data_IF_433657055486
#
_entry.id   IF_433657055486
#
_cell.length_a   1.000
_cell.length_b   1.000
_cell.length_c   1.000
_cell.angle_alpha   90.00
_cell.angle_beta   90.00
_cell.angle_gamma   90.00
#
_symmetry.space_group_name_H-M   'P 1'
#
loop_
_entity.id
_entity.type
_entity.pdbx_description
1 polymer ?
#
# COMPACT_ATOMS: atom_id res chain seq x y z
N UNK A 1 -6.85 10.63 4.95
CA UNK A 1 -5.22 10.25 5.28
C UNK A 1 -5.55 8.69 5.42
N UNK A 2 -6.94 7.98 4.81
CA UNK A 2 -6.99 6.62 5.37
C UNK A 2 -5.87 5.32 4.91
N UNK A 3 -5.29 5.16 5.56
CA UNK A 3 -4.91 3.35 4.82
C UNK A 3 -3.10 3.29 4.46
N UNK A 4 -2.80 4.31 4.78
CA UNK A 4 -1.60 4.76 4.08
C UNK A 4 -0.39 3.63 4.27
N UNK A 5 -0.71 4.04 5.44
CA UNK A 5 0.42 2.65 6.69
C UNK A 5 0.31 1.45 6.00
N UNK A 6 -0.94 0.73 6.06
CA UNK A 6 -1.22 -0.25 5.93
C UNK A 6 -1.20 -0.72 4.17
N UNK A 7 -1.21 0.18 3.33
CA UNK A 7 -1.06 0.20 1.84
C UNK A 7 0.02 0.14 1.74
N UNK A 8 1.49 0.97 2.42
CA UNK A 8 2.35 1.07 2.26
C UNK A 8 3.39 -0.49 3.15
N UNK A 9 2.88 -0.92 3.72
CA UNK A 9 3.43 -2.29 5.09
C UNK A 9 2.75 -3.14 3.86
N UNK A 10 1.74 -3.24 2.88
CA UNK A 10 1.47 -4.46 2.02
C UNK A 10 2.62 -4.85 1.21
N UNK A 11 3.04 -3.23 0.56
CA UNK A 11 3.74 -3.12 -0.74
C UNK A 11 4.87 -3.66 -0.01
N UNK A 12 5.90 -2.67 0.62
CA UNK A 12 7.05 -3.43 1.68
C UNK A 12 7.40 -4.65 1.90
N UNK A 13 5.94 -5.52 2.40
CA UNK A 13 6.19 -6.75 2.55
C UNK A 13 6.20 -7.81 1.19
N UNK A 14 5.40 -7.25 0.30
CA UNK A 14 5.20 -7.45 -0.92
C UNK A 14 6.88 -7.47 -1.60
N UNK A 15 7.19 -6.43 -1.38
CA UNK A 15 8.71 -6.30 -1.97
C UNK A 15 9.71 -7.16 -1.34
N UNK A 16 9.65 -7.44 -0.20
CA UNK A 16 10.48 -8.37 0.90
C UNK A 16 10.30 -9.84 0.25
N UNK A 17 9.15 -10.37 -0.05
CA UNK A 17 9.04 -11.09 -0.69
C UNK A 17 9.69 -11.79 -1.74
N UNK A 18 9.36 -10.68 -2.76
CA UNK A 18 9.51 -10.29 -4.61
C UNK A 18 11.69 -10.62 -4.65
N UNK A 19 12.23 -9.46 -3.36
CA UNK A 19 13.39 -9.26 -3.75
C UNK A 19 14.19 -11.06 -3.11
N UNK A 20 13.31 -12.11 -2.26
CA UNK A 20 13.83 -13.47 -1.73
C UNK A 20 13.50 -14.28 -2.70
N UNK A 21 12.67 -14.17 -3.56
CA UNK A 21 12.10 -14.97 -4.57
C UNK A 21 12.48 -15.33 -5.71
N UNK A 22 12.50 -16.29 -6.21
CA UNK A 22 13.65 -16.94 -7.53
C UNK A 22 12.16 -16.71 -8.68
N UNK A 23 10.79 -16.59 -8.31
CA UNK A 23 9.39 -16.73 -9.31
C UNK A 23 9.67 -15.12 -9.83
N UNK A 24 10.36 -14.55 -9.65
CA UNK A 24 10.38 -13.22 -10.38
C UNK A 24 11.64 -12.41 -10.99
N UNK A 25 11.40 -11.96 -12.00
CA UNK A 25 12.08 -11.70 -13.10
C UNK A 25 13.16 -10.49 -12.01
N UNK A 26 14.18 -10.50 -12.68
CA UNK A 26 15.56 -9.62 -12.27
C UNK A 26 15.30 -8.17 -12.69
N UNK A 27 14.39 -7.60 -13.75
CA UNK A 27 14.40 -6.55 -13.86
C UNK A 27 13.34 -5.69 -12.59
N UNK A 28 12.13 -6.82 -12.21
CA UNK A 28 11.46 -6.42 -11.01
C UNK A 28 12.01 -6.01 -10.11
N UNK A 29 13.42 -7.04 -9.47
CA UNK A 29 13.82 -7.33 -8.29
C UNK A 29 14.80 -5.85 -8.40
N UNK A 30 15.69 -5.22 -9.62
CA UNK A 30 16.33 -4.09 -9.96
C UNK A 30 15.69 -3.32 -9.18
N UNK A 31 14.51 -3.01 -10.18
CA UNK A 31 13.68 -1.82 -9.35
C UNK A 31 13.41 -1.73 -7.88
N UNK A 32 13.05 -2.75 -7.26
CA UNK A 32 12.52 -3.05 -6.22
C UNK A 32 13.72 -2.49 -5.24
N UNK A 33 14.73 -3.15 -5.72
CA UNK A 33 16.34 -2.54 -4.56
C UNK A 33 16.15 -0.89 -4.71
N UNK A 34 16.39 -0.49 -6.01
CA UNK A 34 16.84 0.92 -6.34
C UNK A 34 15.37 2.15 -6.29
N UNK A 35 14.26 1.47 -6.61
CA UNK A 35 13.13 2.58 -6.89
C UNK A 35 12.18 2.59 -5.83
N UNK A 36 12.60 2.49 -4.75
CA UNK A 36 11.15 1.67 -3.64
C UNK A 36 10.67 2.78 -2.91
N UNK A 37 11.05 4.47 -3.68
CA UNK A 37 10.18 5.43 -3.27
C UNK A 37 9.60 5.81 -4.12
N UNK A 38 9.74 5.29 -5.04
CA UNK A 38 8.75 5.23 -6.75
C UNK A 38 7.72 4.23 -6.66
N UNK A 39 7.77 3.29 -6.41
CA UNK A 39 7.11 2.15 -5.51
C UNK A 39 5.82 2.30 -4.71
N UNK A 40 6.20 2.95 -3.27
CA UNK A 40 5.54 3.78 -2.28
C UNK A 40 4.89 4.66 -3.11
N UNK A 41 4.98 5.50 -3.91
CA UNK A 41 4.31 7.00 -4.28
C UNK A 41 3.16 6.15 -5.32
N UNK A 42 3.29 4.68 -6.27
CA UNK A 42 2.72 4.08 -6.73
C UNK A 42 1.84 3.19 -5.70
N UNK A 43 1.76 2.68 -4.61
CA UNK A 43 1.17 1.86 -3.37
C UNK A 43 0.20 2.81 -2.55
N UNK A 44 0.32 4.30 -2.89
CA UNK A 44 -0.48 5.32 -2.44
C UNK A 44 -1.88 6.05 -3.48
N UNK A 45 -1.49 5.59 -5.33
CA UNK A 45 -1.82 6.61 -5.87
C UNK A 45 -2.74 5.58 -6.39
N UNK A 46 -4.57 5.81 -6.16
CA UNK A 46 -5.75 5.53 -6.82
C UNK A 46 -5.76 5.33 -8.40
N UNK A 47 -6.61 4.26 -8.98
CA UNK A 47 -6.92 4.40 -10.60
C UNK A 47 -6.15 3.54 -11.55
N UNK A 48 -5.29 2.77 -11.03
CA UNK A 48 -4.16 2.00 -12.01
C UNK A 48 -4.48 1.29 -13.10
N UNK A 49 -5.98 0.63 -12.47
CA UNK A 49 -6.46 -0.77 -13.00
C UNK A 49 -6.71 -0.25 -14.37
N UNK A 50 -6.76 0.94 -15.29
CA UNK A 50 -6.94 0.97 -16.41
C UNK A 50 -5.55 0.85 -17.67
N UNK A 51 -4.53 1.32 -16.70
CA UNK A 51 -3.25 1.75 -17.44
C UNK A 51 -2.30 0.28 -17.01
N UNK A 52 -2.33 -0.12 -16.10
CA UNK A 52 -1.58 -1.40 -15.98
C UNK A 52 -0.92 -2.26 -16.63
N UNK A 53 -2.05 -2.74 -17.16
CA UNK A 53 -1.18 -3.79 -18.58
C UNK A 53 -0.49 -3.18 -19.87
N UNK A 54 -1.27 -1.50 -20.30
CA UNK A 54 -0.54 -1.05 -21.19
C UNK A 54 0.79 -0.57 -20.81
N UNK A 55 1.33 -0.08 -19.17
CA UNK A 55 2.06 0.28 -19.18
C UNK A 55 3.53 -0.57 -19.03
N UNK A 56 2.87 -1.92 -18.51
CA UNK A 56 3.65 -3.45 -18.76
C UNK A 56 4.45 -3.46 -19.72
N UNK A 57 3.25 -3.51 -20.33
CA UNK A 57 3.64 -3.46 -22.36
C UNK A 57 4.38 -2.70 -23.09
N UNK A 58 4.41 -1.11 -22.99
CA UNK A 58 5.32 -0.38 -23.19
C UNK A 58 6.80 -0.23 -22.80
N UNK A 59 6.84 -0.93 -21.17
CA UNK A 59 7.77 -1.08 -20.50
C UNK A 59 8.58 -2.23 -20.88
N UNK A 60 8.40 -3.02 -21.14
CA UNK A 60 8.83 -4.57 -21.64
C UNK A 60 9.12 -4.58 -22.80
N UNK A 61 8.48 -3.51 -23.78
CA UNK A 61 8.82 -3.71 -25.36
C UNK A 61 10.28 -2.80 -25.51
N UNK A 62 10.46 -1.32 -24.20
CA UNK A 62 11.48 -0.80 -24.04
C UNK A 62 12.70 -1.10 -23.45
N UNK A 63 12.71 -2.10 -22.43
CA UNK A 63 13.28 -2.44 -21.34
C UNK A 63 14.82 -3.02 -21.43
N UNK A 64 14.86 -3.62 -22.73
CA UNK A 64 16.46 -3.71 -23.11
C UNK A 64 17.10 -2.51 -23.55
N UNK A 65 15.86 -1.62 -24.73
CA UNK A 65 17.00 -0.55 -25.35
C UNK A 65 17.00 0.76 -24.73
N UNK A 66 16.43 1.01 -23.06
CA UNK A 66 15.84 1.39 -22.91
C UNK A 66 17.25 3.22 -21.98
N UNK A 67 16.96 4.28 -22.02
CA UNK A 67 17.98 5.31 -22.05
C UNK A 67 17.49 5.65 -20.76
N UNK A 68 18.77 6.22 -19.80
CA UNK A 68 18.63 7.32 -18.90
C UNK A 68 17.18 8.44 -18.67
N UNK A 69 17.11 8.89 -19.90
CA UNK A 69 15.87 10.02 -19.89
C UNK A 69 14.74 9.60 -20.46
N UNK A 70 14.28 8.32 -20.17
CA UNK A 70 13.13 7.39 -20.60
C UNK A 70 12.24 7.23 -18.98
N UNK A 71 13.61 7.54 -17.98
CA UNK A 71 13.31 7.00 -16.47
C UNK A 71 12.36 5.73 -16.48
N UNK A 72 12.35 4.61 -17.47
CA UNK A 72 11.71 3.61 -16.99
C UNK A 72 11.32 2.45 -15.70
N UNK A 73 12.76 3.15 -15.07
CA UNK A 73 12.89 2.08 -13.55
C UNK A 73 11.57 2.88 -13.15
N UNK A 74 11.98 4.14 -12.66
CA UNK A 74 11.10 4.89 -12.08
C UNK A 74 9.53 4.47 -12.16
N UNK A 75 9.26 4.54 -13.55
CA UNK A 75 7.84 4.49 -13.82
C UNK A 75 7.57 2.97 -13.38
N UNK A 76 8.36 1.88 -14.01
CA UNK A 76 7.96 0.61 -13.68
C UNK A 76 8.10 0.24 -12.13
N UNK A 77 8.71 0.84 -10.56
CA UNK A 77 8.58 0.99 -9.66
C UNK A 77 7.17 1.54 -9.05
N UNK A 78 7.00 2.63 -9.57
CA UNK A 78 5.53 3.31 -9.56
C UNK A 78 4.04 2.12 -9.92
N UNK A 79 4.63 1.18 -10.84
CA UNK A 79 3.78 0.69 -11.97
C UNK A 79 3.70 -1.02 -10.71
N UNK A 80 4.78 -1.12 -10.12
CA UNK A 80 4.81 -2.53 -8.99
C UNK A 80 4.19 -1.73 -7.89
N UNK A 81 4.31 -1.02 -7.73
CA UNK A 81 3.82 -0.07 -6.36
C UNK A 81 2.16 -0.24 -6.39
N UNK A 82 1.64 0.11 -7.81
CA UNK A 82 -0.09 -0.24 -7.64
C UNK A 82 -0.10 -1.25 -7.54
N UNK A 83 0.17 -2.32 -8.32
CA UNK A 83 -0.42 -3.27 -8.44
C UNK A 83 -0.38 -3.95 -6.49
N UNK A 84 0.34 -3.62 -5.71
CA UNK A 84 0.21 -3.77 -4.32
C UNK A 84 -0.66 -3.11 -3.86
N UNK A 85 -1.13 -1.84 -4.05
CA UNK A 85 -2.34 -1.17 -3.62
C UNK A 85 -3.73 -1.43 -4.06
N UNK A 86 -3.53 -1.97 -5.37
CA UNK A 86 -4.71 -2.91 -5.79
C UNK A 86 -5.04 -3.94 -4.78
N UNK A 87 -4.15 -4.77 -4.46
CA UNK A 87 -4.11 -6.23 -3.77
C UNK A 87 -4.75 -5.53 -2.30
N UNK A 88 -4.15 -4.20 -1.49
CA UNK A 88 -4.59 -3.90 -0.66
C UNK A 88 -6.30 -3.70 -0.56
N UNK A 89 -6.27 -3.01 -1.42
CA UNK A 89 -7.43 -2.19 -1.36
C UNK A 89 -8.45 -3.45 -1.85
N UNK A 90 -8.26 -4.32 -2.61
CA UNK A 90 -9.67 -5.24 -3.14
C UNK A 90 -9.67 -5.85 -1.34
N UNK A 91 -8.45 -5.90 -0.76
CA UNK A 91 -8.58 -6.83 0.63
C UNK A 91 -9.64 -5.66 1.65
N UNK A 92 -8.89 -4.64 1.91
CA UNK A 92 -9.35 -4.00 3.12
C UNK A 92 -10.65 -2.98 2.46
N UNK A 93 -10.81 -2.33 1.62
CA UNK A 93 -11.80 -2.03 1.38
C UNK A 93 -13.48 -2.56 1.81
N UNK A 94 -13.38 -4.06 1.61
CA UNK A 94 -14.57 -4.57 2.32
C UNK A 94 -14.43 -4.46 3.69
N UNK A 95 -13.67 -4.70 4.53
CA UNK A 95 -13.28 -4.91 5.93
C UNK A 95 -13.69 -3.98 6.56
N UNK A 96 -13.65 -2.74 6.16
CA UNK A 96 -13.51 -1.21 6.78
C UNK A 96 -15.06 -0.57 6.49
N UNK A 97 -15.80 -1.72 4.90
CA UNK A 97 -17.22 -1.16 5.10
C UNK A 97 -18.08 -2.07 5.99
N UNK A 98 -17.86 -3.60 6.31
CA UNK A 98 -18.59 -4.58 7.25
C UNK A 98 -18.14 -3.69 8.45
N UNK A 99 -16.93 -3.55 8.87
CA UNK A 99 -16.38 -3.04 10.13
C UNK A 99 -17.42 -1.69 10.32
N UNK A 100 -18.03 -0.68 9.43
CA UNK A 100 -18.24 0.59 9.93
C UNK A 100 -19.46 0.68 8.62
N UNK A 101 -20.26 0.49 8.22
CA UNK A 101 -21.58 -0.06 7.68
C UNK A 101 -21.94 1.89 7.39
N UNK A 102 -22.23 2.13 5.89
CA UNK A 102 -22.95 3.47 5.82
C UNK A 102 -21.66 5.26 6.09
N UNK A 103 -20.40 4.67 7.15
CA UNK A 103 -19.96 5.65 7.16
C UNK A 103 -19.21 6.20 5.50
N UNK A 104 -19.58 7.94 5.19
CA UNK A 104 -18.84 8.17 4.39
C UNK A 104 -17.86 9.05 4.44
N UNK A 105 -17.17 9.30 5.43
CA UNK A 105 -15.75 9.84 6.04
C UNK A 105 -14.91 9.18 6.11
N UNK A 106 -13.42 9.39 5.05
CA UNK A 106 -12.44 8.85 5.16
C UNK A 106 -11.58 9.41 6.00
N UNK A 107 -10.61 9.24 6.66
CA UNK A 107 -10.24 8.05 7.58
C UNK A 107 -11.53 7.40 7.97
N UNK A 108 -12.18 6.20 8.14
CA UNK A 108 -12.96 5.38 8.79
C UNK A 108 -12.40 4.89 10.37
N UNK A 109 -12.68 4.51 11.44
CA UNK A 109 -11.46 4.42 12.99
C UNK A 109 -10.84 3.14 12.46
N UNK A 110 -11.22 2.13 11.87
CA UNK A 110 -11.10 0.65 11.74
C UNK A 110 -9.91 0.97 11.45
N UNK A 111 -9.87 1.93 9.76
CA UNK A 111 -9.03 2.24 8.86
C UNK A 111 -7.60 2.91 9.41
N UNK A 112 -7.86 3.71 10.60
CA UNK A 112 -6.88 4.18 11.67
C UNK A 112 -6.09 3.38 12.53
N UNK A 113 -7.23 2.11 13.40
CA UNK A 113 -6.92 1.35 13.76
C UNK A 113 -5.70 0.19 13.38
N UNK A 114 -6.20 0.28 12.02
CA UNK A 114 -5.04 -0.82 10.66
C UNK A 114 -3.79 -0.16 10.60
N UNK A 115 -3.53 1.11 10.22
CA UNK A 115 -2.60 2.13 10.07
C UNK A 115 -1.93 1.84 11.56
N UNK A 116 -2.41 2.40 12.56
CA UNK A 116 -1.64 2.32 13.87
C UNK A 116 -0.96 1.17 14.24
N UNK A 117 -1.82 0.03 13.90
CA UNK A 117 -1.11 -1.31 14.54
C UNK A 117 -0.30 -1.48 13.67
N UNK A 118 -0.18 -1.67 12.42
CA UNK A 118 1.22 -1.85 11.09
C UNK A 118 1.88 -0.63 11.23
N UNK A 119 1.80 0.48 12.00
CA UNK A 119 2.74 1.10 12.32
C UNK A 119 3.94 0.81 13.48
N UNK A 120 3.49 0.00 14.62
CA UNK A 120 3.86 -0.56 15.51
C UNK A 120 4.44 -2.17 14.63
N UNK A 121 3.61 -2.94 14.06
CA UNK A 121 4.31 -4.47 13.87
C UNK A 121 5.00 -4.31 12.83
N UNK A 122 4.68 -3.68 11.48
CA UNK A 122 5.53 -3.32 10.41
C UNK A 122 6.76 -2.68 10.40
N UNK A 123 6.66 -1.71 11.13
CA UNK A 123 7.70 -0.61 11.29
C UNK A 123 8.40 -0.32 12.50
N UNK A 124 8.09 -0.92 13.59
CA UNK A 124 8.69 -1.24 15.04
C UNK A 124 8.93 0.16 15.32
N UNK A 125 7.22 0.71 15.18
CA UNK A 125 7.33 2.31 15.94
C UNK A 125 8.02 3.31 15.14
N UNK A 126 8.15 3.22 14.05
CA UNK A 126 9.80 4.17 13.20
C UNK A 126 10.80 3.97 13.48
N UNK A 127 11.81 2.76 13.65
CA UNK A 127 12.35 1.97 13.80
C UNK A 127 12.80 1.55 12.79
N UNK A 128 11.74 1.41 11.51
CA UNK A 128 12.39 1.01 10.29
C UNK A 128 11.53 1.80 9.52
N UNK A 129 12.13 2.32 7.93
CA UNK A 129 11.58 3.22 7.64
C UNK A 129 10.33 2.82 6.34
N UNK A 130 9.55 3.98 5.68
CA UNK A 130 9.78 5.28 5.81
C UNK A 130 9.51 5.55 7.12
N UNK A 131 8.72 5.22 7.71
CA UNK A 131 8.27 6.07 9.24
C UNK A 131 9.37 6.24 10.33
N UNK A 132 9.46 7.15 10.77
CA UNK A 132 10.27 7.61 11.73
C UNK A 132 9.83 7.83 13.04
N UNK A 133 10.35 7.36 14.79
CA UNK A 133 10.14 7.82 15.58
C UNK A 133 10.28 9.43 15.94
N UNK A 134 8.69 9.74 16.28
CA UNK A 134 8.40 11.03 16.23
C UNK A 134 7.09 11.33 14.65
N UNK A 135 6.69 10.69 14.43
CA UNK A 135 5.95 10.67 12.91
C UNK A 135 4.65 10.95 13.65
N UNK A 136 4.22 10.52 15.00
CA UNK A 136 2.89 10.35 15.49
C UNK A 136 2.78 10.87 16.69
N UNK A 137 3.85 11.56 17.39
CA UNK A 137 3.72 12.60 18.33
C UNK A 137 3.53 13.56 18.65
N UNK A 138 2.68 13.79 19.53
CA UNK A 138 2.66 15.55 19.57
C UNK A 138 3.63 16.32 20.06
N UNK A 139 4.61 17.08 18.78
CA UNK A 139 5.55 18.13 18.77
C UNK A 139 5.90 18.65 18.04
N UNK A 140 6.75 19.34 17.88
CA UNK A 140 7.15 19.94 16.66
C UNK A 140 7.90 19.23 15.42
N UNK A 141 8.70 18.56 16.30
CA UNK A 141 9.55 17.66 15.38
C UNK A 141 8.97 16.33 14.90
N UNK A 142 7.85 15.45 15.66
CA UNK A 142 7.34 14.72 15.30
C UNK A 142 6.42 14.80 13.91
N UNK A 143 5.86 15.81 14.20
CA UNK A 143 4.63 16.27 13.43
C UNK A 143 5.58 16.71 11.91
N UNK A 144 6.50 17.45 11.62
CA UNK A 144 6.78 17.84 10.54
C UNK A 144 7.26 16.53 9.10
N UNK A 145 7.62 15.87 9.82
CA UNK A 145 8.08 14.38 8.69
C UNK A 145 6.56 13.58 8.32
N UNK A 146 5.59 13.31 9.35
CA UNK A 146 4.19 12.94 8.77
C UNK A 146 3.79 13.95 8.05
N UNK A 147 3.99 15.25 8.72
CA UNK A 147 3.75 16.17 7.40
C UNK A 147 3.97 16.61 6.59
N UNK A 148 5.25 16.52 6.13
CA UNK A 148 6.22 16.61 4.79
C UNK A 148 5.55 14.84 3.80
N UNK A 149 5.42 14.03 4.25
CA UNK A 149 4.83 12.81 3.60
C UNK A 149 3.06 12.69 3.27
N UNK A 150 2.36 13.53 4.33
CA UNK A 150 1.01 13.79 4.06
C UNK A 150 0.81 14.66 3.54
N UNK A 151 1.75 16.06 3.72
CA UNK A 151 1.62 17.75 2.74
C UNK A 151 1.99 16.97 1.70
N UNK A 152 3.29 16.34 1.15
CA UNK A 152 3.17 15.85 -0.47
C UNK A 152 1.91 15.17 -0.45
N UNK A 153 1.04 14.40 -0.10
CA UNK A 153 0.26 13.61 -1.05
C UNK A 153 -1.20 14.94 -0.99
N UNK A 154 -1.29 15.43 0.14
CA UNK A 154 -2.34 16.77 0.09
C UNK A 154 -1.79 18.00 -0.95
N UNK A 155 -0.51 18.05 -1.17
CA UNK A 155 0.23 18.94 -2.46
C UNK A 155 -0.08 18.29 -3.63
N UNK A 156 0.00 17.20 -3.67
CA UNK A 156 -0.48 16.58 -4.68
C UNK A 156 -1.84 16.33 -4.77
N UNK A 157 -2.96 16.34 -4.12
CA UNK A 157 -3.97 17.02 -3.94
C UNK A 157 -4.37 17.96 -4.30
N UNK A 158 -3.57 19.02 -3.86
CA UNK A 158 -3.71 20.70 -3.96
C UNK A 158 -3.44 21.11 -5.72
N UNK A 159 -2.46 20.24 -6.49
CA UNK A 159 -2.14 20.39 -7.46
C UNK A 159 -3.40 20.29 -8.35
N UNK A 160 -4.26 19.54 -7.81
CA UNK A 160 -6.12 19.89 -7.99
C UNK A 160 -6.82 20.14 -7.68
N UNK A 161 -6.67 21.27 -6.63
CA UNK A 161 -7.38 22.27 -6.06
C UNK A 161 -7.51 23.57 -6.83
N UNK A 162 -7.98 23.51 -7.75
CA UNK A 162 -7.80 24.61 -8.87
C UNK A 162 -8.66 25.53 -8.32
N UNK A 163 -8.35 27.08 -8.44
CA UNK A 163 -9.14 28.24 -7.09
C UNK A 163 -10.41 28.65 -8.32
N UNK A 164 -11.85 28.06 -7.62
CA UNK A 164 -12.79 28.15 -8.15
C UNK A 164 -13.17 29.66 -8.35
N UNK A 165 -12.82 30.31 -9.13
CA UNK A 165 -13.18 31.94 -9.72
C UNK A 165 -14.39 32.45 -9.24
N UNK A 166 -15.51 31.03 -9.69
CA UNK A 166 -16.61 32.31 -9.61
C UNK A 166 -17.30 31.81 -8.14
N UNK A 167 -16.62 30.65 -7.41
CA UNK A 167 -16.87 30.26 -5.86
C UNK A 167 -16.27 29.82 -5.09
N UNK A 168 -15.09 31.59 -4.95
CA UNK A 168 -13.87 31.89 -4.28
C UNK A 168 -14.46 31.33 -2.40
N UNK A 169 -15.64 31.89 -2.05
CA UNK A 169 -16.15 31.39 -0.64
C UNK A 169 -15.95 30.46 -0.47
N UNK A 170 -16.56 29.01 -1.39
CA UNK A 170 -17.29 28.02 -0.74
C UNK A 170 -15.72 27.09 -1.21
N UNK A 171 -14.59 27.62 -2.18
CA UNK A 171 -13.55 27.44 -2.03
C UNK A 171 -12.46 27.61 -1.00
N UNK A 172 -12.79 28.54 -0.05
CA UNK A 172 -12.14 28.71 0.91
C UNK A 172 -12.53 28.07 1.94
N UNK A 173 -13.92 27.52 1.85
CA UNK A 173 -14.58 26.67 2.56
C UNK A 173 -13.99 25.15 2.57
N UNK A 174 -14.24 24.88 1.35
CA UNK A 174 -14.03 23.57 1.17
C UNK A 174 -12.01 22.94 1.45
N UNK A 175 -11.50 24.01 1.56
CA UNK A 175 -10.25 24.57 1.75
C UNK A 175 -9.74 24.24 3.10
N UNK A 176 -10.65 24.80 4.18
CA UNK A 176 -10.91 25.17 5.34
C UNK A 176 -11.40 23.95 6.03
N UNK A 177 -12.09 23.47 5.40
CA UNK A 177 -12.54 21.61 5.84
C UNK A 177 -11.05 20.39 5.53
N UNK A 178 -11.18 20.69 4.74
CA UNK A 178 -9.90 19.86 4.31
C UNK A 178 -8.53 20.08 5.91
N UNK A 179 -7.88 20.96 5.82
CA UNK A 179 -7.30 21.26 7.09
C UNK A 179 -7.87 21.09 8.07
N UNK A 180 -9.05 21.24 9.01
CA UNK A 180 -9.36 20.36 10.09
C UNK A 180 -9.82 19.31 9.77
N UNK A 181 -10.31 18.81 9.11
CA UNK A 181 -10.00 16.80 8.38
C UNK A 181 -9.02 16.37 8.93
N UNK A 182 -7.67 17.10 8.42
CA UNK A 182 -6.52 17.05 8.54
C UNK A 182 -5.74 16.66 10.05
N UNK A 183 -6.38 18.22 10.85
CA UNK A 183 -5.93 18.13 12.34
C UNK A 183 -6.59 17.00 13.18
N UNK A 184 -7.81 16.41 12.91
CA UNK A 184 -8.42 15.53 13.58
C UNK A 184 -8.02 14.10 13.41
N UNK A 185 -7.69 14.08 12.07
CA UNK A 185 -7.38 12.58 11.92
C UNK A 185 -5.84 12.56 12.74
N UNK A 186 -4.77 13.43 12.73
CA UNK A 186 -3.77 13.50 12.89
C UNK A 186 -3.94 12.89 14.57
N UNK A 187 -4.91 13.75 15.08
CA UNK A 187 -4.84 13.61 16.84
C UNK A 187 -5.28 11.93 16.84
N UNK A 188 -6.49 11.77 15.62
CA UNK A 188 -6.94 9.86 16.15
C UNK A 188 -5.91 9.28 15.84
N UNK A 189 -4.74 9.17 14.75
CA UNK A 189 -3.53 8.70 14.83
C UNK A 189 -3.13 8.65 16.09
N UNK A 190 -2.35 9.69 16.54
CA UNK A 190 -1.88 9.87 17.41
C UNK A 190 -2.44 8.56 19.08
N UNK A 191 -3.52 8.88 18.78
CA UNK A 191 -4.31 8.43 19.83
C UNK A 191 -4.63 6.64 20.22
N UNK A 192 -4.58 6.43 19.01
CA UNK A 192 -4.65 4.61 18.43
C UNK A 192 -3.31 4.46 18.78
N UNK A 193 -1.91 4.98 18.12
CA UNK A 193 -0.62 4.95 18.45
C UNK A 193 0.05 4.57 19.94
N UNK A 194 -0.71 5.93 20.51
CA UNK A 194 0.27 5.76 21.57
C UNK A 194 -0.66 5.57 22.64
N UNK A 195 -2.05 5.75 22.54
CA UNK A 195 -3.20 4.86 23.84
C UNK A 195 -4.16 4.38 22.91
N UNK A 196 -4.13 3.28 22.32
CA UNK A 196 -5.14 2.88 21.74
C UNK A 196 -6.20 2.41 22.61
N UNK A 197 -7.68 2.48 22.14
CA UNK A 197 -8.79 1.77 23.28
C UNK A 197 -8.75 0.39 22.55
N UNK A 198 -8.79 -0.32 24.11
CA UNK A 198 -8.87 -2.03 24.18
C UNK A 198 -10.08 -2.54 23.06
N UNK A 199 -11.20 -1.88 23.70
CA UNK A 199 -12.26 -2.09 22.56
C UNK A 199 -12.19 -2.09 20.95
N UNK A 200 -11.78 -1.07 20.87
CA UNK A 200 -11.38 -0.56 19.48
C UNK A 200 -10.21 -1.49 18.45
N UNK A 201 -9.17 -2.12 19.46
CA UNK A 201 -8.64 -2.90 19.25
C UNK A 201 -9.11 -4.62 18.91
N UNK A 202 -9.58 -4.39 20.23
CA UNK A 202 -10.67 -5.89 19.90
C UNK A 202 -11.23 -6.16 18.80
N UNK A 203 -12.42 -4.89 18.48
CA UNK A 203 -13.39 -5.37 17.31
C UNK A 203 -12.80 -5.06 16.17
N UNK A 204 -11.72 -4.31 15.83
CA UNK A 204 -10.89 -3.82 14.46
C UNK A 204 -9.56 -4.69 13.88
N UNK A 205 -9.27 -4.96 14.83
CA UNK A 205 -8.21 -6.14 14.88
C UNK A 205 -7.96 -7.53 14.85
N UNK A 206 -8.49 -8.20 16.41
CA UNK A 206 -8.47 -9.12 17.31
C UNK A 206 -9.84 -10.34 15.97
N UNK A 207 -10.97 -9.43 16.42
CA UNK A 207 -12.26 -10.00 16.67
C UNK A 207 -12.07 -10.63 14.58
N UNK A 208 -12.05 -9.75 13.74
CA UNK A 208 -11.91 -9.57 12.36
C UNK A 208 -10.70 -10.21 11.62
N UNK A 209 -9.87 -10.62 12.93
CA UNK A 209 -8.54 -11.33 12.26
C UNK A 209 -7.99 -10.64 11.24
N UNK A 210 -7.37 -9.18 11.92
CA UNK A 210 -6.70 -8.27 10.94
C UNK A 210 -5.48 -9.16 10.55
N UNK A 211 -4.37 -9.38 11.24
CA UNK A 211 -3.48 -9.69 11.19
C UNK A 211 -2.71 -11.15 12.13
N UNK A 212 -2.62 -12.04 11.57
CA UNK A 212 -1.76 -13.01 12.61
C UNK A 212 0.22 -13.15 12.37
N UNK A 213 0.83 -13.03 13.03
CA UNK A 213 2.83 -12.87 12.62
C UNK A 213 2.77 -14.82 12.27
N UNK A 214 1.71 -15.37 13.07
CA UNK A 214 2.18 -16.65 12.83
C UNK A 214 1.66 -17.26 11.18
N UNK A 215 1.16 -16.31 10.45
CA UNK A 215 0.82 -17.17 9.23
C UNK A 215 2.00 -16.88 8.52
N UNK A 216 2.50 -18.22 7.59
CA UNK A 216 3.84 -18.26 6.59
C UNK A 216 4.14 -17.32 5.79
N UNK A 217 3.27 -16.11 4.86
CA UNK A 217 3.58 -15.49 4.31
C UNK A 217 4.15 -13.75 5.13
N UNK A 218 3.45 -13.36 6.29
CA UNK A 218 3.84 -13.04 7.26
C UNK A 218 5.11 -12.96 8.01
N UNK A 219 5.49 -14.41 8.69
CA UNK A 219 6.17 -14.76 9.05
C UNK A 219 7.71 -14.65 8.31
N UNK A 220 7.49 -15.34 7.10
CA UNK A 220 8.55 -14.56 5.63
C UNK A 220 8.57 -13.74 5.87
N UNK A 221 7.91 -12.53 5.44
CA UNK A 221 8.47 -11.24 5.02
C UNK A 221 8.71 -10.75 6.58
N UNK A 222 8.19 -11.23 7.92
CA UNK A 222 9.00 -10.22 9.30
C UNK A 222 10.42 -10.79 9.36
N UNK A 223 10.69 -12.18 9.17
CA UNK A 223 12.12 -13.15 8.85
C UNK A 223 12.88 -11.89 7.68
N UNK A 224 12.36 -11.91 6.59
CA UNK A 224 13.53 -11.26 5.86
C UNK A 224 13.72 -9.94 6.39
N UNK A 225 12.96 -9.23 6.84
CA UNK A 225 12.86 -7.78 7.84
C UNK A 225 14.13 -7.94 8.33
N UNK A 226 14.11 -8.94 9.52
CA UNK A 226 15.32 -9.07 10.63
C UNK A 226 16.23 -9.64 10.06
N UNK A 227 16.67 -9.92 8.86
CA UNK A 227 17.63 -10.26 8.42
C UNK A 227 17.89 -11.81 8.58
N UNK A 228 16.71 -12.39 8.34
CA UNK A 228 16.95 -13.50 9.03
C UNK A 228 17.27 -14.46 7.25
N UNK A 229 17.78 -15.88 7.18
CA UNK A 229 18.11 -16.42 5.66
C UNK A 229 16.94 -16.88 5.78
N UNK A 230 16.17 -16.58 4.88
CA UNK A 230 14.74 -17.16 4.47
C UNK A 230 14.97 -17.12 2.90
N UNK A 231 15.18 -18.52 2.38
CA UNK A 231 15.10 -18.51 0.91
C UNK A 231 14.14 -19.02 0.04
N UNK A 232 14.34 -18.38 -0.90
CA UNK A 232 13.34 -18.43 -2.38
C UNK A 232 12.31 -19.59 -2.05
N UNK A 233 12.82 -20.95 -1.94
CA UNK A 233 11.86 -22.18 -1.62
C UNK A 233 10.83 -21.59 -0.60
N UNK A 234 11.10 -20.97 0.72
CA UNK A 234 10.61 -21.27 1.71
C UNK A 234 9.42 -19.77 1.27
N UNK A 235 9.71 -18.93 0.74
CA UNK A 235 9.09 -17.45 0.30
C UNK A 235 7.91 -18.10 -0.88
N UNK A 236 8.00 -19.27 -1.82
CA UNK A 236 7.15 -19.89 -2.27
C UNK A 236 6.29 -21.04 -1.64
N UNK A 237 6.66 -21.96 -0.64
CA UNK A 237 5.32 -22.50 0.62
C UNK A 237 5.10 -21.66 1.23
N UNK A 238 5.67 -20.67 1.77
CA UNK A 238 4.60 -19.39 2.20
C UNK A 238 3.46 -18.48 1.87
N UNK A 239 3.86 -18.71 -0.25
CA UNK A 239 2.96 -17.80 -0.86
C UNK A 239 1.99 -18.55 -1.63
N UNK A 240 2.21 -19.90 -1.14
CA UNK A 240 1.22 -21.10 -1.22
C UNK A 240 0.60 -21.63 -0.10
N UNK A 241 0.38 -20.96 1.04
CA UNK A 241 0.18 -21.19 2.60
C UNK A 241 -1.52 -20.80 2.35
N UNK A 242 -2.56 -21.60 2.96
CA UNK A 242 -3.46 -20.60 3.10
C UNK A 242 -3.23 -19.24 3.76
N UNK A 243 -3.90 -18.41 3.77
CA UNK A 243 -4.10 -17.05 4.27
C UNK A 243 -5.25 -17.09 4.68
N UNK A 244 -5.66 -16.53 6.06
CA UNK A 244 -6.90 -16.51 6.86
C UNK A 244 -7.18 -14.71 7.40
N UNK A 245 -5.91 -14.42 7.80
CA UNK A 245 -5.97 -13.07 8.13
C UNK A 245 -6.53 -11.88 6.96
N UNK A 246 -6.70 -10.87 7.32
CA UNK A 246 -6.85 -9.93 6.35
C UNK A 246 -5.64 -9.34 5.70
N UNK A 247 -4.29 -9.06 6.64
CA UNK A 247 -3.42 -8.72 5.95
C UNK A 247 -2.27 -9.71 5.43
N UNK A 248 -2.58 -10.78 5.89
CA UNK A 248 -2.04 -12.20 4.33
C UNK A 248 -2.67 -12.44 3.47
N UNK A 249 -4.01 -12.55 3.66
CA UNK A 249 -4.41 -12.18 2.25
C UNK A 249 -4.41 -11.28 1.48
N UNK A 250 -4.00 -9.82 1.68
CA UNK A 250 -3.63 -8.88 1.09
C UNK A 250 -2.32 -9.15 0.91
N UNK A 251 -0.85 -9.25 1.48
CA UNK A 251 0.05 -10.07 0.83
C UNK A 251 -0.07 -10.92 -0.30
N UNK A 252 -0.63 -12.34 -0.14
CA UNK A 252 -0.47 -13.38 -1.05
C UNK A 252 -1.10 -12.64 -2.38
N UNK A 253 -2.29 -11.78 -2.26
CA UNK A 253 -2.92 -11.06 -3.57
C UNK A 253 -1.51 -10.68 -4.11
N UNK A 254 -1.44 -9.45 -3.26
CA UNK A 254 0.03 -8.38 -4.11
C UNK A 254 1.13 -9.17 -4.60
N UNK A 255 1.88 -10.21 -3.44
CA UNK A 255 2.96 -10.75 -4.26
C UNK A 255 2.32 -11.97 -5.65
N UNK A 256 1.19 -12.44 -5.47
CA UNK A 256 0.91 -12.57 -6.69
C UNK A 256 0.62 -11.82 -8.03
N UNK A 257 0.40 -10.53 -7.68
CA UNK A 257 0.32 -9.92 -8.76
C UNK A 257 1.35 -9.54 -9.34
N UNK A 258 2.54 -9.37 -8.13
CA UNK A 258 4.33 -9.02 -8.67
C UNK A 258 4.67 -10.44 -9.48
N UNK A 259 4.33 -11.89 -8.90
CA UNK A 259 4.66 -12.65 -9.74
C UNK A 259 3.57 -12.93 -11.09
N UNK A 260 2.78 -12.86 -11.25
CA UNK A 260 2.04 -12.37 -12.72
C UNK A 260 2.95 -11.42 -13.62
N UNK A 261 2.63 -10.13 -13.04
CA UNK A 261 3.47 -9.12 -13.81
C UNK A 261 4.60 -9.66 -14.02
N UNK A 262 5.29 -9.98 -13.58
CA UNK A 262 7.13 -10.88 -14.16
C UNK A 262 6.97 -11.50 -15.13
N UNK A 263 5.93 -12.78 -15.09
CA UNK A 263 5.92 -13.65 -16.00
C UNK A 263 5.46 -12.91 -17.60
N UNK A 264 4.48 -12.06 -17.28
CA UNK A 264 4.05 -11.32 -18.80
C UNK A 264 5.59 -10.33 -18.90
N UNK A 265 6.47 -9.57 -17.77
CA UNK A 265 7.34 -9.07 -18.51
C UNK A 265 8.37 -9.85 -18.88
N UNK A 266 8.88 -11.06 -18.56
CA UNK A 266 9.61 -12.00 -18.76
C UNK A 266 9.03 -12.08 -20.51
N UNK A 267 7.80 -12.57 -20.65
CA UNK A 267 7.37 -12.89 -22.11
C UNK A 267 6.42 -14.51 -21.87
N UNK A 268 6.07 -14.55 -21.16
CA UNK A 268 6.06 -16.23 -20.61
C UNK A 268 3.71 -16.01 -20.19
N UNK A 269 3.45 -14.70 -20.61
CA UNK A 269 2.38 -14.47 -20.09
C UNK A 269 1.40 -13.63 -21.22
N UNK A 270 0.37 -13.72 -21.94
CA UNK A 270 -0.23 -12.94 -22.54
C UNK A 270 -0.77 -11.69 -21.93
N UNK A 271 -1.26 -10.16 -22.86
CA UNK A 271 -1.84 -9.22 -22.01
C UNK A 271 -3.31 -9.58 -20.96
N UNK A 272 -4.23 -10.72 -21.52
CA UNK A 272 -5.38 -11.04 -21.85
C UNK A 272 -5.17 -11.96 -20.03
N UNK A 273 -4.03 -13.03 -20.18
CA UNK A 273 -3.90 -13.71 -19.05
C UNK A 273 -3.73 -12.29 -18.21
N UNK A 274 -2.45 -11.91 -18.30
CA UNK A 274 -2.31 -10.91 -17.08
C UNK A 274 -3.54 -9.91 -16.60
N UNK A 275 -4.52 -9.46 -17.56
CA UNK A 275 -5.63 -8.94 -17.14
C UNK A 275 -6.49 -9.69 -15.75
N UNK A 276 -6.54 -11.14 -16.57
CA UNK A 276 -7.43 -12.05 -15.90
C UNK A 276 -6.47 -12.08 -14.32
N UNK A 277 -5.36 -12.38 -14.10
CA UNK A 277 -4.76 -12.46 -12.88
C UNK A 277 -4.21 -10.93 -12.19
N UNK A 278 -4.74 -10.61 -12.90
CA UNK A 278 -4.45 -8.90 -12.09
C UNK A 278 -5.84 -8.64 -11.29
N UNK A 279 -7.22 -9.60 -11.75
CA UNK A 279 -8.50 -8.64 -11.58
C UNK A 279 -9.25 -7.76 -12.26
N UNK A 280 -8.22 -7.86 -13.01
CA UNK A 280 -8.66 -5.81 -14.08
C UNK A 280 -10.24 -6.13 -14.34
N UNK A 281 -11.18 -5.20 -13.81
CA UNK A 281 -12.61 -5.18 -14.31
C UNK A 281 -13.01 -6.15 -13.15
N UNK A 282 -12.58 -6.94 -12.91
CA UNK A 282 -13.45 -7.59 -12.19
C UNK A 282 -14.08 -6.93 -11.02
N UNK A 283 -15.06 -6.95 -10.23
CA UNK A 283 -15.72 -6.39 -8.63
C UNK A 283 -14.38 -7.22 -7.47
N UNK A 284 -14.90 -6.14 -6.79
CA UNK A 284 -13.97 -6.89 -4.94
C UNK A 284 -14.96 -7.73 -4.52
N UNK A 285 -14.95 -8.29 -2.95
CA UNK A 285 -15.48 -9.77 -3.32
C UNK A 285 -17.06 -9.66 -2.35
N UNK A 286 -16.78 -8.02 -2.17
CA UNK A 286 -18.40 -7.15 -1.78
C UNK A 286 -19.52 -6.87 -3.44
N UNK A 287 -18.63 -7.45 -4.06
CA UNK A 287 -19.81 -6.46 -5.59
C UNK A 287 -19.00 -5.05 -5.77
N UNK A 288 -18.11 -4.50 -4.99
CA UNK A 288 -18.54 -2.87 -5.18
C UNK A 288 -16.70 -3.13 -6.09
N UNK A 289 -16.88 -2.09 -6.84
CA UNK A 289 -15.33 -1.51 -7.58
C UNK A 289 -14.71 -1.24 -6.18
N UNK A 290 -13.04 -1.52 -6.64
CA UNK A 290 -12.06 -1.28 -6.16
C UNK A 290 -11.82 0.10 -6.44
#
# INVERSE_FOLDING_TARGET
>A
MSENVTHTAVLDDCFRLMLASDEVCEAFKEVGRTQRGFARLGGVTRSGDRFTVQLLTDFRARWKTRRPEDRLEPKLGFALGWLCHRAADRQMKPVFREAEPGRTESPSECSVYHDAFLFREVYAGGKEGPYQSGMFEEGPAGAEDLFRTLLQRALVGLHTFIPDREDVEGWLGRLFALQQGFEVDLKRYAAAISRPDPEKVRRFITAVNFYDATEPIIAAARGIQRGEPVTAGQVREAARAEALSHYAQALRMGYGYLCAASDFFAGDMSPEALRERLDVGRPGRDGKGV
#
